data_IF_383579035332
#
_entry.id   IF_383579035332
#
_cell.length_a   1.000
_cell.length_b   1.000
_cell.length_c   1.000
_cell.angle_alpha   90.00
_cell.angle_beta   90.00
_cell.angle_gamma   90.00
#
_symmetry.space_group_name_H-M   'P 1'
#
loop_
_entity.id
_entity.type
_entity.pdbx_description
1 polymer ?
#
# COMPACT_ATOMS: atom_id res chain seq x y z
N UNK A 1 23.95 34.93 8.08
CA UNK A 1 24.51 35.28 9.49
C UNK A 1 24.25 33.87 9.99
N UNK A 2 24.92 33.53 10.94
CA UNK A 2 24.92 32.01 11.79
C UNK A 2 24.40 32.50 13.12
N UNK A 3 23.21 31.54 13.67
CA UNK A 3 22.61 31.42 15.23
C UNK A 3 23.10 30.70 15.86
N UNK A 4 24.16 30.98 16.30
CA UNK A 4 24.77 30.00 18.09
C UNK A 4 24.02 30.76 18.88
N UNK A 5 23.53 29.64 19.98
CA UNK A 5 22.98 29.72 21.00
C UNK A 5 22.21 31.26 21.31
N UNK A 6 21.55 32.07 20.20
CA UNK A 6 20.96 33.12 20.32
C UNK A 6 21.62 34.33 20.08
N UNK A 7 23.09 34.50 19.55
CA UNK A 7 23.87 35.05 19.12
C UNK A 7 24.18 35.19 17.64
N UNK A 8 23.96 36.21 16.62
CA UNK A 8 24.14 36.27 15.06
C UNK A 8 25.06 36.74 14.41
N UNK A 9 26.02 36.19 14.32
CA UNK A 9 27.56 35.86 13.95
C UNK A 9 27.20 36.00 12.61
N UNK A 10 28.32 36.90 11.92
CA UNK A 10 28.45 37.44 10.44
C UNK A 10 29.45 35.70 10.06
N UNK A 11 28.63 35.14 9.47
CA UNK A 11 29.67 33.87 8.46
C UNK A 11 29.69 34.50 7.12
N UNK A 12 30.84 34.52 6.78
CA UNK A 12 31.60 34.97 5.44
C UNK A 12 32.96 34.07 4.69
N UNK A 13 32.62 33.45 3.78
CA UNK A 13 33.67 32.94 3.25
C UNK A 13 35.14 33.23 3.45
N UNK A 14 35.80 32.25 4.18
CA UNK A 14 37.42 32.35 4.39
C UNK A 14 38.07 32.84 3.50
N UNK A 15 37.97 32.34 2.65
CA UNK A 15 38.95 32.86 1.34
C UNK A 15 38.45 34.20 0.65
N UNK A 16 37.25 34.47 0.58
CA UNK A 16 36.61 35.88 -0.02
C UNK A 16 37.33 37.02 1.09
N UNK A 17 37.22 36.58 2.66
CA UNK A 17 37.81 37.89 3.35
C UNK A 17 39.67 37.55 3.21
N UNK A 18 40.38 36.58 2.81
CA UNK A 18 41.91 36.69 2.25
C UNK A 18 42.24 37.53 1.37
N UNK A 19 41.15 37.13 0.03
CA UNK A 19 40.92 38.05 -0.92
C UNK A 19 40.87 39.43 -0.96
N UNK A 20 39.84 39.64 -0.25
CA UNK A 20 39.32 41.03 0.17
C UNK A 20 40.58 41.79 1.05
N UNK A 21 41.27 41.44 1.88
CA UNK A 21 42.38 42.02 2.13
C UNK A 21 43.55 41.77 1.63
N UNK A 22 43.62 41.14 1.15
CA UNK A 22 45.24 40.84 -0.33
C UNK A 22 44.73 42.35 -1.29
N UNK A 23 43.82 41.98 -1.72
CA UNK A 23 43.23 43.39 -2.57
C UNK A 23 43.19 44.88 -1.80
N UNK A 24 43.04 44.75 -0.56
CA UNK A 24 43.02 45.76 0.14
C UNK A 24 41.69 47.13 -0.08
N UNK A 25 40.40 46.14 -0.05
CA UNK A 25 39.49 46.74 0.16
C UNK A 25 38.33 45.83 1.18
N UNK A 26 38.81 45.31 2.03
CA UNK A 26 38.41 44.96 3.04
C UNK A 26 38.19 45.60 4.06
N UNK A 27 36.34 45.75 4.19
CA UNK A 27 36.05 46.31 5.66
C UNK A 27 35.19 45.70 6.72
N UNK A 28 34.86 45.70 7.19
CA UNK A 28 34.33 45.45 8.64
C UNK A 28 32.68 45.61 8.07
N UNK A 29 32.14 46.81 8.00
CA UNK A 29 30.89 47.20 7.66
C UNK A 29 30.63 46.34 6.01
N UNK A 30 31.59 46.64 4.74
CA UNK A 30 31.40 45.59 4.37
C UNK A 30 30.87 44.13 4.40
N UNK A 31 31.38 42.96 5.48
CA UNK A 31 31.24 42.14 5.78
C UNK A 31 30.01 41.85 6.44
N UNK A 32 29.75 42.58 7.13
CA UNK A 32 27.98 43.15 7.72
C UNK A 32 27.19 42.86 7.09
N UNK A 33 27.25 44.10 5.66
CA UNK A 33 26.50 44.57 4.80
C UNK A 33 26.55 42.82 4.01
N UNK A 34 27.53 41.55 3.49
CA UNK A 34 27.62 40.50 2.76
C UNK A 34 26.76 39.69 3.52
N UNK A 35 27.36 39.53 5.33
CA UNK A 35 26.43 39.14 5.68
C UNK A 35 24.54 38.70 6.38
N UNK A 36 24.24 40.01 5.91
CA UNK A 36 22.87 40.61 6.18
C UNK A 36 22.11 39.91 4.44
N UNK A 37 22.68 40.82 3.53
CA UNK A 37 22.39 40.89 2.04
C UNK A 37 22.33 39.63 1.70
N UNK A 38 23.60 38.75 1.88
CA UNK A 38 23.96 37.21 1.20
C UNK A 38 24.33 37.02 0.01
N UNK A 39 24.54 38.30 -0.65
CA UNK A 39 25.26 38.28 -2.13
C UNK A 39 26.30 39.45 -1.89
N UNK A 40 27.22 39.31 -3.11
CA UNK A 40 28.89 40.19 -2.92
C UNK A 40 28.57 41.46 -4.49
N UNK A 41 27.08 41.66 -4.42
CA UNK A 41 27.19 42.40 -5.95
C UNK A 41 27.41 43.69 -5.43
N UNK A 42 28.68 44.58 -5.01
CA UNK A 42 28.51 45.90 -4.40
C UNK A 42 30.10 46.44 -4.93
N UNK A 43 29.84 47.62 -5.47
CA UNK A 43 30.47 48.50 -6.03
C UNK A 43 32.46 48.81 -5.85
N UNK A 44 32.32 48.26 -4.51
CA UNK A 44 33.71 48.28 -3.16
C UNK A 44 34.40 46.47 -4.21
N UNK A 45 33.45 45.74 -4.73
CA UNK A 45 34.42 44.25 -4.84
C UNK A 45 34.49 44.01 -6.29
N UNK A 46 35.80 44.19 -6.88
CA UNK A 46 36.26 44.10 -7.95
C UNK A 46 35.58 42.63 -8.76
N UNK A 47 34.89 43.18 -10.11
CA UNK A 47 33.88 42.13 -10.91
C UNK A 47 34.71 41.18 -11.09
N UNK A 48 36.04 40.61 -11.32
CA UNK A 48 36.66 39.69 -11.48
C UNK A 48 36.56 38.93 -10.38
N UNK A 49 36.51 39.19 -8.83
CA UNK A 49 35.80 38.68 -7.74
C UNK A 49 34.53 38.49 -7.57
N UNK A 50 33.37 39.04 -7.97
CA UNK A 50 32.31 38.80 -7.94
C UNK A 50 31.77 37.50 -8.79
N UNK A 51 32.45 37.62 -10.18
CA UNK A 51 32.70 36.33 -11.40
C UNK A 51 33.11 35.07 -10.41
N UNK A 52 34.05 34.79 -9.61
CA UNK A 52 34.68 33.72 -8.53
C UNK A 52 33.76 33.48 -7.55
N UNK A 53 33.13 33.92 -7.21
CA UNK A 53 32.51 34.07 -5.81
C UNK A 53 30.79 33.99 -6.04
N UNK A 54 30.17 33.78 -6.97
CA UNK A 54 29.40 33.53 -7.62
C UNK A 54 28.30 32.40 -6.53
N UNK A 55 27.10 33.01 -6.22
CA UNK A 55 26.76 32.31 -5.30
C UNK A 55 25.02 31.58 -5.67
N UNK A 56 25.18 30.43 -4.66
CA UNK A 56 23.96 29.78 -5.84
C UNK A 56 22.35 29.93 -6.21
N UNK A 57 22.51 31.94 -5.66
CA UNK A 57 21.45 32.15 -6.07
C UNK A 57 21.67 32.73 -7.72
N UNK A 58 23.03 33.14 -7.89
CA UNK A 58 23.93 33.95 -8.90
C UNK A 58 23.86 32.77 -10.32
N UNK A 59 23.38 31.49 -10.08
CA UNK A 59 23.70 30.70 -11.21
C UNK A 59 21.84 30.14 -11.19
N UNK A 60 21.94 30.63 -12.92
CA UNK A 60 19.99 29.61 -13.17
C UNK A 60 19.69 28.39 -12.87
N UNK A 61 18.89 27.91 -12.40
CA UNK A 61 18.29 26.79 -12.47
C UNK A 61 18.64 25.63 -13.44
N UNK A 62 18.72 26.38 -14.75
CA UNK A 62 19.70 25.73 -15.81
C UNK A 62 20.37 25.13 -16.07
N UNK A 63 21.32 26.04 -15.12
CA UNK A 63 23.10 25.67 -15.28
C UNK A 63 23.58 24.82 -14.08
N UNK A 64 22.46 24.98 -12.98
CA UNK A 64 22.51 23.49 -11.92
C UNK A 64 21.97 22.32 -12.56
N UNK A 65 21.30 21.86 -13.19
CA UNK A 65 21.29 21.20 -14.03
C UNK A 65 21.90 20.50 -14.81
N UNK A 66 22.52 21.16 -15.95
CA UNK A 66 23.81 21.23 -16.86
C UNK A 66 25.42 20.64 -16.03
N UNK A 67 25.23 21.46 -14.55
CA UNK A 67 26.20 20.65 -13.83
C UNK A 67 26.16 19.59 -13.95
N UNK A 68 25.06 19.08 -12.88
CA UNK A 68 24.90 17.88 -12.32
C UNK A 68 24.85 16.94 -13.71
N UNK A 69 24.35 17.30 -14.59
CA UNK A 69 24.72 16.17 -15.96
C UNK A 69 25.84 15.78 -16.41
N UNK A 70 26.82 16.72 -16.31
CA UNK A 70 28.51 16.58 -16.65
C UNK A 70 28.67 15.63 -15.64
N UNK A 71 28.52 15.56 -14.32
CA UNK A 71 29.20 14.75 -13.40
C UNK A 71 28.07 12.84 -13.57
N UNK A 72 26.92 13.59 -13.88
CA UNK A 72 26.04 12.28 -14.08
C UNK A 72 26.75 10.64 -14.98
N UNK A 73 27.08 11.72 -16.22
CA UNK A 73 27.51 10.75 -17.36
C UNK A 73 28.83 9.55 -16.48
N UNK A 74 29.22 9.87 -14.96
CA UNK A 74 30.94 8.83 -14.81
C UNK A 74 30.10 8.61 -13.33
N UNK A 75 28.79 8.44 -13.31
CA UNK A 75 28.28 8.22 -11.70
C UNK A 75 27.05 7.16 -12.27
N UNK A 76 26.97 6.21 -11.46
CA UNK A 76 26.52 4.97 -11.52
C UNK A 76 25.05 4.86 -10.64
N UNK A 77 25.26 5.98 -9.34
CA UNK A 77 24.11 6.19 -8.44
C UNK A 77 24.01 7.63 -8.80
N UNK A 78 22.75 8.05 -8.02
CA UNK A 78 21.99 9.51 -8.59
C UNK A 78 22.78 10.45 -8.05
N UNK A 79 22.71 11.42 -8.22
CA UNK A 79 23.55 12.28 -7.42
C UNK A 79 22.66 13.49 -6.58
N UNK A 80 22.93 13.89 -5.22
CA UNK A 80 21.94 14.71 -4.53
C UNK A 80 22.29 15.93 -4.55
N UNK A 81 21.83 16.80 -5.70
CA UNK A 81 22.23 18.45 -5.92
C UNK A 81 20.86 19.03 -5.44
N UNK A 82 20.83 20.32 -5.05
CA UNK A 82 19.59 21.11 -5.47
C UNK A 82 19.54 21.84 -6.19
N UNK A 83 18.78 22.11 -7.06
CA UNK A 83 18.01 23.24 -8.14
C UNK A 83 17.51 24.26 -7.35
N UNK A 84 18.12 25.24 -6.93
CA UNK A 84 17.54 26.43 -6.20
C UNK A 84 16.90 27.27 -7.53
N UNK A 85 15.97 27.86 -6.81
CA UNK A 85 14.93 28.67 -7.62
C UNK A 85 14.75 30.02 -6.78
N UNK A 86 14.48 31.10 -7.54
CA UNK A 86 13.85 32.59 -6.89
C UNK A 86 12.47 32.48 -6.42
N UNK A 87 12.08 32.98 -5.24
CA UNK A 87 10.60 32.82 -4.90
C UNK A 87 9.61 33.15 -5.70
N UNK A 88 9.66 34.15 -6.79
CA UNK A 88 8.86 34.12 -7.89
C UNK A 88 8.77 33.29 -8.79
N UNK A 89 9.77 32.05 -9.18
CA UNK A 89 9.33 30.86 -9.69
C UNK A 89 8.19 30.25 -10.03
N UNK A 90 7.86 30.03 -10.93
CA UNK A 90 6.60 30.03 -11.62
C UNK A 90 6.60 27.70 -11.65
N UNK A 91 5.69 27.72 -11.71
CA UNK A 91 5.34 25.99 -11.73
C UNK A 91 5.61 25.85 -13.57
N UNK A 92 5.49 26.34 -14.10
CA UNK A 92 6.33 26.17 -15.55
C UNK A 92 7.74 26.03 -15.46
N UNK A 93 8.31 27.55 -15.04
CA UNK A 93 9.75 26.99 -14.52
C UNK A 93 10.47 25.78 -13.76
N UNK A 94 9.46 25.42 -12.97
CA UNK A 94 10.03 24.14 -12.19
C UNK A 94 9.77 22.70 -13.24
N UNK A 95 9.11 22.80 -14.05
CA UNK A 95 8.79 22.05 -15.17
C UNK A 95 9.43 21.44 -15.49
N UNK A 96 9.78 22.99 -16.66
CA UNK A 96 11.38 23.08 -17.66
C UNK A 96 12.48 22.42 -17.12
N UNK A 97 12.78 22.75 -15.88
CA UNK A 97 13.88 21.60 -14.93
C UNK A 97 13.61 20.12 -15.28
N UNK A 98 12.67 19.63 -14.99
CA UNK A 98 12.12 18.44 -14.47
C UNK A 98 12.65 18.16 -16.56
N UNK A 99 11.64 18.19 -17.63
CA UNK A 99 12.14 18.05 -18.52
C UNK A 99 13.56 17.92 -19.11
N UNK A 100 14.47 19.00 -18.90
CA UNK A 100 16.01 19.26 -19.12
C UNK A 100 16.77 18.19 -18.53
N UNK A 101 16.35 17.94 -17.12
CA UNK A 101 16.99 16.73 -16.22
C UNK A 101 16.93 15.74 -16.99
N UNK A 102 15.33 15.01 -17.43
CA UNK A 102 15.17 13.70 -18.12
C UNK A 102 15.57 13.62 -19.22
N UNK A 103 16.08 14.98 -20.11
CA UNK A 103 16.95 15.33 -21.31
C UNK A 103 18.16 14.84 -21.66
N UNK A 104 18.94 14.75 -20.25
CA UNK A 104 20.13 14.84 -20.15
C UNK A 104 20.56 13.53 -19.17
N UNK A 105 19.83 12.31 -19.11
CA UNK A 105 20.00 11.30 -18.41
C UNK A 105 20.10 11.53 -17.04
N UNK A 106 19.82 12.84 -16.34
CA UNK A 106 19.59 12.95 -14.78
C UNK A 106 18.73 11.73 -14.20
N UNK A 107 19.41 10.86 -13.58
CA UNK A 107 19.00 10.17 -12.84
C UNK A 107 18.26 10.63 -11.53
N UNK A 108 18.63 11.46 -11.29
CA UNK A 108 17.60 12.54 -9.82
C UNK A 108 17.57 14.13 -9.97
N UNK A 109 17.05 14.98 -9.59
CA UNK A 109 16.58 15.83 -9.29
C UNK A 109 15.75 16.70 -8.08
N UNK A 110 16.39 17.88 -7.60
CA UNK A 110 16.13 18.61 -6.15
C UNK A 110 15.69 19.60 -6.44
N UNK A 111 14.01 19.81 -6.37
CA UNK A 111 14.03 21.69 -6.86
C UNK A 111 13.78 21.80 -4.96
N UNK A 112 14.38 23.24 -5.07
CA UNK A 112 14.02 24.22 -3.68
C UNK A 112 13.35 25.60 -4.22
N UNK A 113 12.58 26.17 -3.87
CA UNK A 113 12.27 27.54 -4.18
C UNK A 113 12.30 28.18 -3.33
N UNK A 114 13.00 29.20 -3.47
CA UNK A 114 13.33 30.65 -1.99
C UNK A 114 12.18 30.62 -1.63
N UNK A 115 11.81 30.93 -0.28
CA UNK A 115 10.43 31.09 0.35
C UNK A 115 9.91 30.15 0.35
N UNK A 116 9.82 28.59 0.15
CA UNK A 116 9.04 27.51 0.60
C UNK A 116 8.85 26.75 1.67
N UNK A 117 9.67 27.10 2.33
CA UNK A 117 9.96 26.39 3.91
C UNK A 117 10.16 27.86 5.01
N UNK A 118 9.62 27.71 6.22
CA UNK A 118 9.38 28.72 7.13
C UNK A 118 10.53 28.90 7.77
N UNK A 119 11.55 27.75 8.10
CA UNK A 119 13.45 28.05 8.47
C UNK A 119 13.98 27.73 7.73
N UNK A 120 14.92 28.59 6.95
CA UNK A 120 15.80 28.63 6.73
C UNK A 120 17.42 28.73 7.97
N UNK A 121 18.34 27.54 7.19
CA UNK A 121 19.41 27.48 8.40
C UNK A 121 20.29 28.39 8.24
N UNK A 122 20.14 28.93 6.82
CA UNK A 122 21.11 30.34 6.51
C UNK A 122 19.87 31.62 6.26
N UNK A 123 19.32 32.38 7.59
CA UNK A 123 19.24 33.00 7.06
C UNK A 123 19.52 34.45 6.94
N UNK A 124 19.29 35.31 5.62
CA UNK A 124 19.57 36.75 5.75
C UNK A 124 18.86 37.69 6.37
N UNK A 125 19.23 38.70 6.96
CA UNK A 125 18.83 39.30 7.92
C UNK A 125 17.42 40.19 7.77
N UNK A 126 16.61 39.77 6.74
CA UNK A 126 15.15 40.08 6.15
C UNK A 126 14.21 39.47 6.29
N UNK A 127 14.42 37.97 6.72
CA UNK A 127 13.95 36.79 6.73
C UNK A 127 12.59 36.94 8.26
N UNK A 128 12.82 37.33 8.95
CA UNK A 128 12.49 37.39 10.63
C UNK A 128 11.29 38.23 10.72
N UNK A 129 10.43 38.33 10.85
CA UNK A 129 9.22 38.42 11.94
C UNK A 129 7.86 39.01 11.18
N UNK A 130 6.75 37.79 11.91
CA UNK A 130 5.50 37.78 12.48
C UNK A 130 5.19 36.45 11.97
N UNK A 131 5.48 35.36 12.68
CA UNK A 131 4.40 33.86 12.75
C UNK A 131 4.90 33.13 13.55
N UNK A 132 5.96 33.31 14.34
CA UNK A 132 6.85 31.89 15.21
C UNK A 132 5.72 31.00 16.22
N UNK A 133 4.64 31.43 16.77
CA UNK A 133 4.05 30.63 17.93
C UNK A 133 3.54 29.63 17.12
N UNK A 134 2.40 29.88 16.18
CA UNK A 134 1.72 28.91 15.47
C UNK A 134 2.31 27.92 14.35
N UNK A 135 3.31 28.85 13.32
CA UNK A 135 3.61 27.94 12.72
C UNK A 135 4.70 26.76 13.20
N UNK A 136 5.44 26.88 13.88
CA UNK A 136 6.31 26.12 14.35
C UNK A 136 6.22 24.70 15.06
N UNK A 137 4.53 25.06 15.35
CA UNK A 137 4.03 23.38 16.06
C UNK A 137 3.55 23.07 14.59
N UNK A 138 2.82 23.30 13.40
CA UNK A 138 2.69 22.49 11.98
C UNK A 138 3.74 22.57 11.57
N UNK A 139 4.79 23.27 11.30
CA UNK A 139 6.15 22.48 10.70
C UNK A 139 6.68 21.20 11.65
N UNK A 140 6.55 21.35 12.92
CA UNK A 140 7.12 20.67 13.78
C UNK A 140 6.05 18.69 13.22
N UNK A 141 5.30 19.12 13.37
CA UNK A 141 4.36 18.45 12.98
C UNK A 141 4.64 17.35 11.71
N UNK A 142 4.78 19.02 10.83
CA UNK A 142 4.42 18.03 9.29
C UNK A 142 5.81 17.80 8.26
N UNK A 143 7.05 17.75 9.49
CA UNK A 143 8.41 17.07 9.61
C UNK A 143 8.28 15.74 10.13
N UNK A 144 7.46 15.59 11.48
CA UNK A 144 7.27 14.16 12.36
C UNK A 144 6.40 13.24 10.68
N UNK A 145 5.34 13.71 10.35
CA UNK A 145 4.73 13.14 9.48
C UNK A 145 5.25 12.68 8.91
N UNK A 146 6.35 13.22 7.81
CA UNK A 146 6.83 12.92 6.36
C UNK A 146 8.17 12.44 6.93
N UNK A 147 8.49 11.99 8.17
CA UNK A 147 9.71 11.10 8.85
C UNK A 147 9.05 9.35 8.94
N UNK A 148 7.99 9.63 9.39
CA UNK A 148 7.01 8.67 9.60
C UNK A 148 6.23 7.50 8.28
N UNK A 149 5.98 8.52 7.28
CA UNK A 149 6.11 8.05 6.09
C UNK A 149 6.85 7.51 5.56
N UNK A 150 7.83 8.25 5.36
CA UNK A 150 8.99 7.63 4.96
C UNK A 150 9.26 5.97 5.45
N UNK A 151 9.24 6.02 6.83
CA UNK A 151 9.93 5.20 7.77
C UNK A 151 8.51 3.89 7.21
N UNK A 152 7.27 4.10 7.11
CA UNK A 152 6.18 3.60 6.43
C UNK A 152 6.74 2.69 5.35
N UNK A 153 7.26 3.62 4.37
CA UNK A 153 7.46 2.97 3.14
C UNK A 153 8.29 2.22 2.92
N UNK A 154 9.77 2.53 3.61
CA UNK A 154 10.86 1.60 4.13
C UNK A 154 10.68 0.17 4.42
N UNK A 155 9.45 0.08 5.23
CA UNK A 155 8.76 -0.95 5.81
C UNK A 155 8.22 -2.04 4.91
N UNK A 156 7.40 -1.13 4.09
CA UNK A 156 6.84 -1.65 2.84
C UNK A 156 7.45 -2.35 2.07
N UNK A 157 8.69 -1.73 1.89
CA UNK A 157 9.58 -2.45 0.69
C UNK A 157 9.85 -3.63 1.30
N UNK A 158 10.66 -3.26 2.42
CA UNK A 158 11.35 -4.55 3.51
C UNK A 158 10.56 -6.07 3.31
N UNK A 159 9.26 -5.47 3.78
CA UNK A 159 8.11 -6.13 3.96
C UNK A 159 8.04 -7.50 2.53
N UNK A 160 7.85 -6.68 1.29
CA UNK A 160 7.84 -6.80 0.27
C UNK A 160 8.64 -7.97 -0.41
N UNK A 161 10.19 -7.36 0.03
CA UNK A 161 12.05 -8.04 -0.02
C UNK A 161 11.66 -9.34 0.59
N UNK A 162 10.89 -9.43 1.93
CA UNK A 162 11.15 -10.63 2.80
C UNK A 162 9.71 -11.34 2.50
N UNK A 163 8.62 -11.19 1.78
CA UNK A 163 8.10 -12.40 0.94
C UNK A 163 8.76 -12.40 0.02
N UNK A 164 9.03 -11.81 -0.59
CA UNK A 164 10.41 -12.61 -2.31
C UNK A 164 10.91 -13.71 -1.55
N UNK A 165 11.68 -13.50 -0.54
CA UNK A 165 13.03 -13.91 0.12
C UNK A 165 12.26 -15.59 -0.01
N UNK A 166 10.68 -15.63 1.11
CA UNK A 166 10.50 -16.34 1.85
C UNK A 166 9.75 -17.38 0.47
N UNK A 167 8.77 -16.58 -0.66
CA UNK A 167 8.74 -17.17 -1.27
C UNK A 167 10.07 -17.91 -2.58
N UNK A 168 11.22 -17.20 -2.59
CA UNK A 168 12.20 -18.16 -3.42
C UNK A 168 12.63 -19.45 -2.29
N UNK A 169 12.73 -19.11 -0.88
CA UNK A 169 12.77 -20.60 -0.32
C UNK A 169 11.71 -21.32 -0.38
N UNK A 170 11.06 -20.98 -0.28
CA UNK A 170 10.14 -22.23 -0.55
C UNK A 170 9.78 -23.17 -1.62
N UNK A 171 10.02 -21.94 -2.89
CA UNK A 171 10.41 -22.54 -4.30
C UNK A 171 11.59 -23.05 -4.53
N UNK A 172 12.76 -23.39 -3.80
CA UNK A 172 13.77 -24.12 -3.60
C UNK A 172 13.95 -25.07 -2.47
N UNK A 173 13.43 -25.29 -1.79
CA UNK A 173 12.94 -25.94 -0.89
C UNK A 173 11.65 -27.09 -1.64
N UNK A 174 11.12 -26.29 -2.32
CA UNK A 174 10.13 -27.31 -3.64
C UNK A 174 11.21 -28.02 -4.75
N UNK A 175 12.73 -27.74 -4.92
CA UNK A 175 13.18 -28.49 -6.03
C UNK A 175 13.89 -29.78 -4.68
N UNK A 176 13.70 -29.94 -3.61
CA UNK A 176 14.71 -30.88 -2.85
C UNK A 176 13.69 -31.93 -2.73
N UNK A 177 11.92 -32.33 -3.37
CA UNK A 177 11.17 -32.98 -2.39
C UNK A 177 11.13 -34.12 -2.67
N UNK A 178 12.04 -34.73 -0.93
CA UNK A 178 11.36 -35.62 -0.28
C UNK A 178 10.67 -35.42 0.20
N UNK A 179 9.23 -36.46 0.47
CA UNK A 179 8.15 -36.65 1.23
C UNK A 179 8.68 -36.34 2.64
N UNK A 180 7.99 -35.33 3.14
CA UNK A 180 8.08 -35.29 4.54
C UNK A 180 7.54 -36.28 5.67
N UNK A 181 8.31 -36.85 6.95
CA UNK A 181 7.83 -37.77 7.87
C UNK A 181 6.87 -37.19 8.13
N UNK A 182 5.52 -38.20 8.22
CA UNK A 182 4.33 -37.96 9.39
C UNK A 182 4.80 -37.73 10.69
N UNK A 183 4.99 -36.93 11.24
CA UNK A 183 4.59 -36.67 12.84
C UNK A 183 4.01 -37.92 13.47
N UNK A 184 3.80 -38.64 14.80
CA UNK A 184 3.17 -39.16 15.28
C UNK A 184 1.67 -38.03 15.72
N UNK A 185 1.72 -37.09 16.08
CA UNK A 185 0.52 -36.33 16.38
C UNK A 185 0.55 -34.90 15.63
N UNK A 186 -0.54 -34.17 15.42
CA UNK A 186 -0.55 -32.80 14.25
C UNK A 186 -1.73 -32.22 15.23
N UNK A 187 -1.67 -30.85 15.05
CA UNK A 187 -2.75 -29.90 15.44
C UNK A 187 -3.62 -29.63 14.07
N UNK A 188 -4.79 -29.51 14.77
CA UNK A 188 -5.31 -29.68 13.27
C UNK A 188 -7.11 -28.52 13.58
N UNK A 189 -7.05 -28.00 12.50
CA UNK A 189 -8.35 -27.43 12.55
C UNK A 189 -9.63 -27.42 11.70
N UNK A 190 -10.94 -27.70 12.31
CA UNK A 190 -11.64 -28.04 11.16
C UNK A 190 -13.15 -27.25 11.06
N UNK A 191 -13.30 -27.25 9.67
CA UNK A 191 -14.57 -25.92 9.11
C UNK A 191 -15.43 -26.89 8.52
N UNK A 192 -16.65 -26.66 8.94
CA UNK A 192 -17.77 -26.92 8.21
C UNK A 192 -18.50 -25.98 7.30
N UNK A 193 -18.33 -26.63 5.95
CA UNK A 193 -18.90 -26.28 4.76
C UNK A 193 -20.15 -26.60 4.04
N UNK A 194 -21.33 -25.74 3.59
CA UNK A 194 -22.54 -26.02 2.97
C UNK A 194 -22.12 -26.22 1.66
N UNK A 195 -22.13 -27.73 1.07
CA UNK A 195 -21.84 -28.09 -0.48
C UNK A 195 -23.19 -28.28 -0.71
N UNK A 196 -23.07 -28.76 -2.26
CA UNK A 196 -24.37 -29.28 -2.86
C UNK A 196 -24.60 -30.42 -2.84
N UNK A 197 -23.38 -31.48 -2.03
CA UNK A 197 -23.99 -32.97 -1.64
C UNK A 197 -23.58 -33.15 -0.19
N UNK A 198 -24.20 -32.36 0.63
CA UNK A 198 -24.34 -31.90 1.82
C UNK A 198 -23.17 -31.00 2.55
N UNK A 199 -23.45 -31.53 4.06
CA UNK A 199 -22.12 -30.84 4.76
C UNK A 199 -21.13 -31.38 4.53
N UNK A 200 -20.06 -30.63 4.18
CA UNK A 200 -18.41 -30.92 4.04
C UNK A 200 -17.59 -30.55 5.62
N UNK A 201 -17.18 -31.42 6.19
CA UNK A 201 -16.41 -30.62 6.99
C UNK A 201 -14.63 -31.63 6.28
N UNK A 202 -13.73 -29.43 6.47
CA UNK A 202 -12.68 -29.71 5.70
C UNK A 202 -11.14 -29.56 7.54
N UNK A 203 -10.55 -30.62 7.46
CA UNK A 203 -9.90 -30.23 8.70
C UNK A 203 -8.66 -30.14 8.26
N UNK A 204 -7.83 -29.01 8.62
CA UNK A 204 -6.74 -28.66 7.79
C UNK A 204 -5.44 -28.74 9.14
N UNK A 205 -4.44 -29.81 9.25
CA UNK A 205 -3.56 -29.85 10.13
C UNK A 205 -1.96 -29.39 9.67
N UNK A 206 -1.51 -28.69 10.83
CA UNK A 206 -0.36 -28.06 10.60
C UNK A 206 0.67 -28.94 11.43
N UNK A 207 2.01 -28.94 10.72
CA UNK A 207 3.15 -29.52 11.64
C UNK A 207 3.89 -28.61 13.20
N UNK A 208 4.86 -28.87 13.63
CA UNK A 208 5.55 -28.38 14.56
C UNK A 208 5.59 -26.62 14.50
N UNK A 209 5.72 -26.48 12.72
CA UNK A 209 6.15 -25.15 12.54
C UNK A 209 4.76 -24.18 12.10
N UNK A 210 3.99 -24.68 12.38
CA UNK A 210 3.08 -24.20 12.02
C UNK A 210 2.12 -24.20 10.00
N UNK A 211 3.29 -24.68 9.51
CA UNK A 211 2.68 -25.03 8.13
C UNK A 211 2.08 -26.44 7.63
N UNK A 212 0.64 -25.79 7.13
CA UNK A 212 -0.01 -27.08 6.59
C UNK A 212 0.37 -28.21 6.21
N UNK A 213 0.16 -29.13 6.43
CA UNK A 213 0.64 -31.04 6.45
C UNK A 213 -0.30 -31.38 5.80
N UNK A 214 -0.94 -32.25 6.11
CA UNK A 214 -2.13 -32.57 5.52
C UNK A 214 -3.80 -32.25 5.66
N UNK A 215 -4.74 -32.56 4.52
CA UNK A 215 -5.85 -31.73 4.44
C UNK A 215 -6.89 -33.46 4.59
N UNK A 216 -7.94 -32.96 5.01
CA UNK A 216 -9.10 -34.18 5.18
C UNK A 216 -10.46 -33.71 4.46
N UNK A 217 -10.81 -33.93 4.21
CA UNK A 217 -12.68 -34.18 3.94
C UNK A 217 -13.20 -35.18 3.70
N UNK A 218 -14.57 -34.80 4.76
CA UNK A 218 -15.75 -35.82 4.98
C UNK A 218 -16.74 -35.20 4.90
N UNK A 219 -17.58 -35.75 4.09
CA UNK A 219 -18.96 -35.41 3.97
C UNK A 219 -19.79 -35.97 5.06
N UNK A 220 -20.57 -35.40 5.60
CA UNK A 220 -21.00 -35.93 6.79
C UNK A 220 -22.54 -37.23 6.15
N UNK A 221 -23.12 -36.65 5.45
CA UNK A 221 -24.64 -37.72 5.03
C UNK A 221 -23.93 -38.05 3.56
N UNK A 222 -23.56 -38.30 3.04
CA UNK A 222 -23.27 -38.10 1.36
C UNK A 222 -23.20 -40.19 1.76
N UNK A 223 -24.07 -40.31 0.05
CA UNK A 223 -23.55 -41.32 0.01
C UNK A 223 -21.74 -41.86 -0.82
N UNK A 224 -21.74 -43.54 -0.90
CA UNK A 224 -20.65 -44.01 -0.76
C UNK A 224 -19.29 -43.47 -1.56
N UNK A 225 -19.86 -42.93 -2.90
CA UNK A 225 -19.11 -42.78 -4.27
C UNK A 225 -18.72 -41.12 -3.82
N UNK A 226 -19.68 -40.15 -3.46
CA UNK A 226 -18.89 -38.72 -3.08
C UNK A 226 -18.08 -38.58 -2.22
N UNK A 227 -18.19 -39.40 -1.11
CA UNK A 227 -17.32 -39.42 0.03
C UNK A 227 -15.86 -40.71 -0.29
N UNK A 228 -16.02 -41.28 -1.40
CA UNK A 228 -14.74 -41.98 -1.94
C UNK A 228 -14.10 -40.61 -2.62
N UNK A 229 -14.50 -40.08 -3.65
CA UNK A 229 -14.43 -38.76 -4.30
C UNK A 229 -13.57 -37.67 -3.51
N UNK A 230 -14.74 -37.15 -2.27
CA UNK A 230 -13.64 -36.28 -0.57
C UNK A 230 -12.31 -36.92 -0.82
N UNK A 231 -12.32 -38.28 -0.20
CA UNK A 231 -11.12 -38.87 0.48
C UNK A 231 -10.04 -39.00 -0.48
N UNK A 232 -10.32 -39.52 -1.86
CA UNK A 232 -9.43 -39.09 -2.76
C UNK A 232 -8.61 -37.52 -2.94
N UNK A 233 -9.36 -36.76 -2.77
CA UNK A 233 -9.23 -35.53 -3.10
C UNK A 233 -8.38 -35.22 -1.81
N UNK A 234 -8.88 -35.50 -0.38
CA UNK A 234 -8.04 -35.36 0.35
C UNK A 234 -6.63 -35.88 0.99
N UNK A 235 -6.88 -37.16 0.41
CA UNK A 235 -5.27 -37.73 0.31
C UNK A 235 -4.46 -37.52 -1.12
N UNK A 236 -5.16 -37.27 -1.88
CA UNK A 236 -3.92 -36.40 -3.13
C UNK A 236 -3.47 -34.84 -2.63
N UNK A 237 -4.31 -34.17 -1.73
CA UNK A 237 -3.65 -32.72 -1.12
C UNK A 237 -2.69 -33.59 -0.24
N UNK A 238 -3.05 -33.95 0.59
CA UNK A 238 -1.98 -34.22 1.70
C UNK A 238 -1.15 -34.69 1.10
N UNK A 239 -0.78 -35.69 0.12
CA UNK A 239 0.16 -35.86 -0.49
C UNK A 239 1.22 -35.03 -1.13
N UNK A 240 0.45 -33.63 -1.47
CA UNK A 240 0.70 -32.46 -2.44
C UNK A 240 1.66 -31.40 -1.07
N UNK A 241 0.58 -31.21 -0.19
CA UNK A 241 1.85 -30.44 0.72
C UNK A 241 2.81 -31.44 1.77
N UNK A 242 2.57 -32.61 1.83
CA UNK A 242 3.74 -33.27 2.18
C UNK A 242 4.64 -33.21 1.32
N UNK A 243 4.91 -32.93 -0.10
CA UNK A 243 5.92 -32.80 -0.93
C UNK A 243 5.97 -31.64 -1.48
N UNK A 244 6.03 -31.05 -0.53
CA UNK A 244 6.28 -29.24 -0.69
C UNK A 244 5.89 -28.22 -1.81
N UNK A 245 4.36 -28.82 -1.68
CA UNK A 245 3.42 -27.70 -3.07
C UNK A 245 2.76 -26.70 -1.65
N UNK A 246 3.06 -25.41 -2.16
CA UNK A 246 2.13 -24.33 -1.32
C UNK A 246 0.25 -24.68 -0.85
N UNK A 247 0.39 -24.76 0.10
CA UNK A 247 -1.39 -24.32 -0.39
C UNK A 247 -2.55 -23.83 -0.16
N UNK A 248 -2.11 -22.41 -0.92
CA UNK A 248 -2.15 -21.16 -2.20
C UNK A 248 -2.68 -22.24 -3.44
N UNK A 249 -1.92 -22.67 -3.88
CA UNK A 249 -1.61 -23.21 -5.27
C UNK A 249 -2.12 -24.71 -5.52
N UNK A 250 -2.51 -25.56 -4.15
CA UNK A 250 -3.60 -26.55 -4.11
C UNK A 250 -5.17 -25.88 -3.87
N UNK A 251 -5.40 -24.46 -3.24
CA UNK A 251 -6.63 -24.23 -3.09
C UNK A 251 -7.24 -23.02 -4.51
N UNK A 252 -6.00 -22.89 -5.65
CA UNK A 252 -5.98 -22.31 -6.54
C UNK A 252 -6.38 -23.36 -7.58
N UNK A 253 -6.24 -24.40 -7.83
CA UNK A 253 -6.77 -25.46 -8.49
C UNK A 253 -8.10 -26.16 -8.02
N UNK A 254 -8.87 -25.62 -6.80
CA UNK A 254 -9.61 -26.44 -6.86
C UNK A 254 -10.99 -25.15 -6.69
N UNK A 255 -10.36 -23.67 -6.40
CA UNK A 255 -11.35 -22.65 -6.90
C UNK A 255 -11.97 -23.15 -7.80
N UNK A 256 -13.58 -22.37 -7.86
CA UNK A 256 -14.29 -22.10 -9.28
C UNK A 256 -14.68 -23.58 -9.79
N UNK A 257 -14.12 -24.77 -9.48
CA UNK A 257 -14.52 -25.82 -9.86
C UNK A 257 -16.53 -25.98 -9.20
N UNK A 258 -17.13 -26.40 -10.71
CA UNK A 258 -18.52 -26.16 -10.34
C UNK A 258 -19.13 -27.61 -10.61
N UNK A 259 -20.67 -27.89 -10.26
CA UNK A 259 -20.83 -28.85 -10.73
C UNK A 259 -22.74 -28.53 -10.78
N UNK A 260 -23.15 -29.58 -11.00
CA UNK A 260 -24.79 -29.19 -11.51
C UNK A 260 -25.94 -28.73 -10.25
N UNK A 261 -25.33 -28.30 -9.12
CA UNK A 261 -25.87 -27.71 -7.83
C UNK A 261 -25.03 -26.85 -7.41
N UNK A 262 -25.74 -25.71 -7.05
CA UNK A 262 -24.68 -24.73 -6.00
C UNK A 262 -25.47 -24.38 -4.62
N UNK A 263 -24.58 -24.22 -3.95
CA UNK A 263 -25.71 -23.89 -1.97
C UNK A 263 -24.93 -22.77 -1.66
N UNK A 264 -25.64 -21.12 -1.17
CA UNK A 264 -25.32 -20.09 -0.65
C UNK A 264 -25.74 -19.08 -1.85
N UNK A 265 -25.67 -17.60 -1.47
CA UNK A 265 -25.30 -16.40 -1.85
C UNK A 265 -24.36 -15.95 -1.98
N UNK A 266 -24.12 -15.01 -2.49
CA UNK A 266 -22.94 -14.27 -3.20
C UNK A 266 -21.52 -14.39 -2.76
N UNK A 267 -20.92 -13.55 -2.46
CA UNK A 267 -19.29 -14.48 -2.05
C UNK A 267 -18.82 -15.64 -1.42
N UNK A 268 -20.00 -16.16 -0.79
CA UNK A 268 -20.09 -17.49 -0.04
C UNK A 268 -20.80 -18.61 -0.46
N UNK A 269 -20.74 -18.35 -2.32
CA UNK A 269 -21.68 -18.92 -2.86
C UNK A 269 -20.40 -20.20 -3.37
N UNK A 270 -21.25 -21.67 -2.59
CA UNK A 270 -20.02 -23.17 -3.13
C UNK A 270 -20.99 -23.11 -4.25
N UNK A 271 -20.40 -23.82 -5.29
CA UNK A 271 -20.28 -24.38 -6.88
C UNK A 271 -20.42 -25.85 -6.92
N UNK A 272 -19.15 -26.53 -5.81
CA UNK A 272 -18.79 -28.04 -5.73
C UNK A 272 -18.67 -27.92 -4.47
N UNK A 273 -18.04 -29.61 -4.13
CA UNK A 273 -17.64 -29.66 -2.60
C UNK A 273 -15.95 -29.72 -3.14
N UNK A 274 -15.44 -29.77 -4.36
CA UNK A 274 -14.11 -29.24 -4.24
C UNK A 274 -13.74 -27.37 -4.26
N UNK A 275 -14.85 -26.52 -4.92
CA UNK A 275 -14.87 -25.69 -4.50
C UNK A 275 -14.77 -25.04 -2.86
N UNK A 276 -15.86 -25.57 -2.14
CA UNK A 276 -16.23 -25.90 -0.84
C UNK A 276 -14.63 -26.01 0.07
N UNK A 277 -13.66 -26.93 -0.60
CA UNK A 277 -12.79 -27.43 0.26
C UNK A 277 -11.98 -25.90 -0.28
N UNK A 278 -11.78 -25.40 -1.18
CA UNK A 278 -10.64 -24.83 -1.98
C UNK A 278 -11.25 -23.23 -0.37
N UNK A 279 -12.25 -23.13 -0.68
CA UNK A 279 -13.07 -21.81 0.15
C UNK A 279 -12.70 -22.01 1.85
N UNK A 280 -12.57 -23.12 2.34
CA UNK A 280 -12.31 -23.64 3.60
C UNK A 280 -10.87 -23.08 3.60
N UNK A 281 -9.93 -23.55 2.81
CA UNK A 281 -8.41 -23.18 2.74
C UNK A 281 -8.24 -21.38 2.47
N UNK A 282 -9.02 -20.58 1.56
CA UNK A 282 -9.32 -19.74 1.67
C UNK A 282 -9.36 -18.95 3.42
N UNK A 283 -10.08 -19.33 4.02
CA UNK A 283 -10.78 -18.66 5.33
C UNK A 283 -9.43 -19.06 6.77
N UNK A 284 -8.74 -20.23 5.99
CA UNK A 284 -7.66 -20.94 6.95
C UNK A 284 -6.56 -19.91 6.70
N UNK A 285 -6.35 -19.47 5.49
CA UNK A 285 -5.01 -18.36 5.22
C UNK A 285 -5.45 -17.17 5.61
N UNK A 286 -6.70 -16.57 5.74
CA UNK A 286 -7.22 -15.24 6.23
C UNK A 286 -7.48 -14.99 7.54
N UNK A 287 -7.53 -16.35 8.22
CA UNK A 287 -6.99 -16.33 9.93
C UNK A 287 -5.74 -16.47 10.15
N UNK A 288 -4.81 -17.30 9.52
CA UNK A 288 -3.31 -16.68 9.69
C UNK A 288 -2.71 -15.97 9.66
N UNK A 289 -3.48 -15.13 8.12
CA UNK A 289 -2.83 -13.30 7.72
C UNK A 289 -2.94 -12.34 8.77
N UNK A 290 -4.16 -12.86 9.90
CA UNK A 290 -4.75 -11.82 10.96
C UNK A 290 -5.45 -11.01 10.53
N UNK A 291 -6.46 -11.03 9.31
CA UNK A 291 -7.87 -10.77 8.47
C UNK A 291 -9.11 -10.91 9.77
N UNK A 292 -9.21 -10.22 10.37
CA UNK A 292 -10.52 -10.44 11.53
C UNK A 292 -11.83 -9.79 10.23
N UNK A 293 -12.73 -11.11 10.09
CA UNK A 293 -13.49 -10.99 9.45
C UNK A 293 -14.21 -10.01 9.86
N UNK A 294 -14.71 -8.30 9.02
CA UNK A 294 -15.07 -7.28 9.64
C UNK A 294 -16.61 -7.59 9.53
N UNK A 295 -16.63 -7.65 10.96
CA UNK A 295 -17.98 -7.41 11.55
C UNK A 295 -19.29 -6.70 10.96
N UNK A 296 -20.02 -6.84 10.40
CA UNK A 296 -21.23 -6.46 9.82
C UNK A 296 -22.05 -4.91 10.58
N UNK A 297 -20.68 -3.65 10.63
CA UNK A 297 -21.26 -2.31 10.82
C UNK A 297 -22.50 -1.95 10.18
N UNK A 298 -23.50 -2.18 11.04
CA UNK A 298 -24.91 -1.90 10.74
C UNK A 298 -24.60 -0.14 11.05
N UNK A 299 -24.13 0.33 9.98
CA UNK A 299 -24.00 2.17 9.22
C UNK A 299 -25.31 2.75 10.16
N UNK A 300 -25.54 2.46 11.21
CA UNK A 300 -26.52 3.77 11.66
C UNK A 300 -26.44 5.10 11.16
N UNK A 301 -27.05 5.78 10.58
CA UNK A 301 -26.90 7.11 10.10
C UNK A 301 -28.20 8.14 11.15
N UNK A 302 -27.30 8.29 12.29
CA UNK A 302 -28.50 9.34 13.19
C UNK A 302 -28.87 10.29 12.73
N UNK A 303 -30.25 10.67 12.34
CA UNK A 303 -30.69 12.34 12.31
C UNK A 303 -32.34 11.67 11.84
N UNK A 304 -32.99 12.07 13.02
CA UNK A 304 -34.40 12.02 13.12
C UNK A 304 -35.03 11.69 13.86
N UNK A 305 -36.01 12.39 15.11
CA UNK A 305 -36.53 12.41 16.06
C UNK A 305 -37.85 11.01 15.65
N UNK A 306 -38.26 10.55 16.87
CA UNK A 306 -39.91 9.94 17.37
C UNK A 306 -40.47 9.13 16.40
N UNK A 307 -40.64 7.94 16.41
CA UNK A 307 -42.02 7.48 17.35
C UNK A 307 -41.74 6.31 17.66
N UNK A 308 -42.43 6.06 19.31
CA UNK A 308 -42.53 4.99 19.78
C UNK A 308 -43.46 4.03 19.06
N UNK A 309 -43.88 3.21 17.68
CA UNK A 309 -44.89 2.08 18.05
C UNK A 309 -44.36 0.68 17.88
N UNK A 310 -44.24 0.29 19.04
CA UNK A 310 -44.04 -1.73 19.64
C UNK A 310 -45.53 -1.28 18.32
N UNK A 311 -44.99 -2.47 17.64
CA UNK A 311 -46.65 -3.55 16.74
C UNK A 311 -45.76 -4.41 16.66
N UNK A 312 -46.98 -5.43 17.79
CA UNK A 312 -46.69 -7.15 18.31
C UNK A 312 -46.45 -7.98 17.20
N UNK A 313 -45.86 -8.91 16.92
CA UNK A 313 -46.27 -10.01 16.97
C UNK A 313 -47.79 -10.33 16.24
N UNK A 314 -47.27 -10.74 14.63
CA UNK A 314 -48.52 -11.43 13.80
C UNK A 314 -47.39 -12.34 13.71
N UNK A 315 -47.64 -13.78 13.42
CA UNK A 315 -47.16 -14.74 13.17
C UNK A 315 -47.67 -15.06 11.85
N UNK A 316 -46.85 -15.15 10.61
CA UNK A 316 -46.72 -15.47 9.76
C UNK A 316 -45.81 -16.18 8.86
N UNK A 317 -45.51 -17.33 8.65
CA UNK A 317 -44.08 -17.86 7.89
C UNK A 317 -43.75 -16.89 6.82
N UNK A 318 -43.35 -16.38 6.43
CA UNK A 318 -42.48 -15.80 4.49
C UNK A 318 -41.59 -17.02 4.18
N UNK A 319 -42.27 -18.17 4.13
CA UNK A 319 -42.05 -19.29 2.80
C UNK A 319 -41.82 -18.16 1.73
N UNK A 320 -40.83 -18.44 0.87
CA UNK A 320 -41.19 -18.49 -0.30
C UNK A 320 -41.20 -17.37 -0.97
N UNK A 321 -41.00 -16.08 -1.28
CA UNK A 321 -41.43 -15.37 -2.70
C UNK A 321 -40.97 -16.07 -3.74
N UNK A 322 -41.03 -17.14 -4.34
CA UNK A 322 -40.25 -17.80 -5.57
C UNK A 322 -40.78 -16.53 -6.81
N UNK A 323 -39.62 -15.95 -7.66
CA UNK A 323 -40.28 -14.67 -8.70
C UNK A 323 -39.81 -16.13 -9.71
N UNK A 324 -40.28 -15.58 -10.71
CA UNK A 324 -40.38 -16.07 -12.34
C UNK A 324 -38.87 -16.15 -12.89
N UNK A 325 -38.42 -16.99 -13.21
CA UNK A 325 -36.67 -17.21 -13.62
C UNK A 325 -36.61 -16.73 -15.22
N UNK A 326 -37.74 -16.40 -15.84
CA UNK A 326 -37.85 -15.54 -16.72
C UNK A 326 -37.88 -14.02 -16.91
N UNK A 327 -39.23 -13.76 -16.12
CA UNK A 327 -39.55 -11.80 -16.60
C UNK A 327 -38.99 -11.96 -14.84
N UNK A 328 -38.61 -12.73 -13.50
CA UNK A 328 -38.12 -11.53 -11.99
C UNK A 328 -39.95 -11.47 -11.89
N UNK A 329 -41.08 -11.67 -12.02
CA UNK A 329 -42.21 -11.15 -11.79
C UNK A 329 -41.76 -11.96 -10.39
N UNK A 330 -42.77 -11.71 -9.56
CA UNK A 330 -43.22 -12.11 -7.89
C UNK A 330 -44.95 -13.10 -8.14
N UNK A 331 -45.06 -12.85 -9.24
CA UNK A 331 -46.78 -13.80 -9.56
C UNK A 331 -46.20 -15.12 -10.44
N UNK A 332 -45.17 -15.85 -9.76
CA UNK A 332 -44.98 -17.14 -9.98
C UNK A 332 -45.51 -18.17 -8.55
N UNK A 333 -46.76 -19.21 -9.16
CA UNK A 333 -47.60 -19.61 -8.34
C UNK A 333 -47.37 -21.04 -8.26
N UNK A 334 -48.06 -21.59 -7.38
CA UNK A 334 -47.65 -23.15 -7.36
C UNK A 334 -49.59 -23.36 -7.52
N UNK A 335 -49.55 -23.84 -8.64
CA UNK A 335 -50.93 -24.31 -9.21
C UNK A 335 -51.31 -25.74 -10.00
N UNK A 336 -52.16 -26.32 -10.00
CA UNK A 336 -52.31 -27.55 -10.40
C UNK A 336 -51.47 -28.33 -10.66
N UNK A 337 -50.70 -28.52 -9.71
CA UNK A 337 -49.25 -29.41 -9.43
C UNK A 337 -47.91 -28.66 -10.41
N UNK A 338 -47.88 -27.54 -10.16
CA UNK A 338 -46.73 -26.66 -11.60
C UNK A 338 -46.68 -25.76 -10.77
N UNK A 339 -45.45 -24.93 -10.70
CA UNK A 339 -45.25 -23.54 -10.95
C UNK A 339 -45.70 -22.78 -12.25
N UNK A 340 -46.41 -22.00 -12.10
CA UNK A 340 -46.45 -21.15 -12.79
C UNK A 340 -46.47 -19.69 -13.06
N UNK A 341 -46.45 -18.41 -13.92
CA UNK A 341 -46.19 -17.20 -13.80
C UNK A 341 -47.49 -16.97 -15.00
N UNK A 342 -48.33 -16.07 -14.04
CA UNK A 342 -49.30 -15.24 -14.37
C UNK A 342 -49.24 -14.10 -15.40
N UNK A 343 -47.59 -13.53 -15.90
CA UNK A 343 -47.09 -12.54 -16.65
C UNK A 343 -46.77 -13.13 -17.63
N UNK A 344 -45.71 -13.69 -18.03
CA UNK A 344 -44.63 -14.61 -18.83
C UNK A 344 -45.53 -15.90 -19.67
N UNK A 345 -46.23 -16.71 -18.62
CA UNK A 345 -46.68 -18.03 -19.37
C UNK A 345 -45.46 -18.95 -18.90
N UNK A 346 -44.62 -18.75 -18.55
CA UNK A 346 -44.01 -19.84 -17.80
C UNK A 346 -43.79 -20.77 -17.13
N UNK A 347 -43.50 -21.85 -17.15
CA UNK A 347 -43.74 -23.20 -16.60
C UNK A 347 -43.00 -23.82 -16.17
N UNK A 348 -42.93 -24.26 -15.03
CA UNK A 348 -41.57 -24.95 -14.47
C UNK A 348 -41.57 -26.70 -14.99
N UNK A 349 -42.60 -27.04 -15.17
CA UNK A 349 -42.95 -28.67 -15.60
C UNK A 349 -42.84 -29.06 -16.73
N UNK A 350 -42.30 -28.27 -17.86
CA UNK A 350 -42.39 -28.92 -19.36
C UNK A 350 -42.41 -27.77 -19.93
#
# INVERSE_FOLDING_TARGET
MRNQAGVLMPDVNPDFIRVAKDGGWYSEDLMEQIAEEGHIHFDEVPEEVQQVFRTAHDITPEWHVRMQAAFQEHTDSAISKTTNFPSDATVEDVREIYELAYSLDCKGVTVYRDGAREGQVLSTGKTDQSGEAAAQNVSELEYSLADAREEAHNLRIEVERLKHELIGEDETLGAARQKRQRPAALQGYTMKVNSPLGDLYVTINEDDHGKPFEVFCTLGKAGGAANADAEAIGRLMSLALRSGIPISQVKDQLRGISCDRAVGLGANKVLSAPDGIGQAIERYLEQKDGVQEALPLVVGTEGGAQTQAAVSAIGGDPSHLDTCPECNSAHFVFEEGCKKCHVCGYSDCG
#
